data_IF_322933069266
#
_entry.id   IF_322933069266
#
_cell.length_a   1.000
_cell.length_b   1.000
_cell.length_c   1.000
_cell.angle_alpha   90.00
_cell.angle_beta   90.00
_cell.angle_gamma   90.00
#
_symmetry.space_group_name_H-M   'P 1'
#
loop_
_entity.id
_entity.type
_entity.pdbx_description
1 polymer ?
#
# COMPACT_ATOMS: atom_id res chain seq x y z
N UNK A 1 13.63 -5.58 13.52
CA UNK A 1 14.19 -7.25 12.74
C UNK A 1 14.12 -6.41 10.99
N UNK A 2 15.37 -6.22 10.35
CA UNK A 2 15.25 -6.78 9.03
C UNK A 2 14.67 -7.98 7.90
N UNK A 3 13.93 -7.03 6.78
CA UNK A 3 13.37 -8.37 5.70
C UNK A 3 14.07 -8.06 4.75
N UNK A 4 14.96 -8.80 4.15
CA UNK A 4 15.53 -8.55 2.67
C UNK A 4 14.08 -9.07 1.89
N UNK A 5 13.96 -8.76 0.91
CA UNK A 5 13.61 -9.13 -0.37
C UNK A 5 14.16 -9.17 -1.74
N UNK A 6 14.57 -10.82 -1.79
CA UNK A 6 15.24 -10.77 -3.15
C UNK A 6 14.13 -11.01 -4.36
N UNK A 7 14.49 -10.65 -5.31
CA UNK A 7 13.85 -10.62 -6.62
C UNK A 7 14.54 -12.03 -7.73
N UNK A 8 14.24 -12.40 -8.21
CA UNK A 8 13.88 -13.42 -8.99
C UNK A 8 14.94 -12.87 -10.52
N UNK A 9 15.77 -13.57 -10.27
CA UNK A 9 17.00 -13.08 -11.51
C UNK A 9 16.10 -12.62 -12.74
N UNK A 10 16.25 -11.58 -13.24
CA UNK A 10 15.55 -11.40 -14.68
C UNK A 10 14.35 -10.38 -14.27
N UNK A 11 14.07 -10.60 -13.43
CA UNK A 11 12.34 -10.11 -12.73
C UNK A 11 12.27 -8.45 -12.75
N UNK A 12 11.15 -7.79 -13.33
CA UNK A 12 11.33 -6.11 -12.97
C UNK A 12 10.10 -6.00 -11.76
N UNK A 13 10.63 -5.41 -10.69
CA UNK A 13 9.76 -5.39 -9.81
C UNK A 13 8.42 -4.17 -10.27
N UNK A 14 7.60 -4.67 -9.77
CA UNK A 14 5.59 -3.63 -9.95
C UNK A 14 5.98 -2.12 -10.33
N UNK A 15 5.30 -1.75 -10.98
CA UNK A 15 5.60 -0.25 -11.45
C UNK A 15 4.05 0.07 -12.09
N UNK A 16 2.82 -0.19 -10.89
CA UNK A 16 1.62 -0.20 -11.59
C UNK A 16 0.42 0.94 -10.67
N UNK A 17 -0.09 1.31 -11.75
CA UNK A 17 -1.13 2.54 -11.72
C UNK A 17 -2.17 2.23 -10.86
N UNK A 18 -2.56 2.68 -9.52
CA UNK A 18 -3.87 2.80 -8.99
C UNK A 18 -5.07 2.64 -10.31
N UNK A 19 -6.01 1.72 -10.17
CA UNK A 19 -6.84 1.98 -11.01
C UNK A 19 -8.22 2.67 -9.95
N UNK A 20 -9.35 3.43 -10.65
CA UNK A 20 -10.40 3.78 -10.32
C UNK A 20 -10.87 2.85 -9.36
N UNK A 21 -11.07 4.24 -7.97
CA UNK A 21 -11.93 3.88 -6.35
C UNK A 21 -13.41 4.19 -6.42
N UNK A 22 -14.11 3.09 -5.43
CA UNK A 22 -15.12 4.31 -5.58
C UNK A 22 -14.47 4.94 -4.24
N UNK A 23 -15.64 6.24 -4.03
CA UNK A 23 -15.32 7.39 -2.96
C UNK A 23 -14.58 6.59 -2.12
N UNK A 24 -15.53 6.47 -1.56
CA UNK A 24 -16.03 5.68 0.21
C UNK A 24 -14.08 5.02 0.33
N UNK A 25 -13.79 4.28 -0.54
CA UNK A 25 -12.57 3.59 -0.47
C UNK A 25 -11.78 4.28 -0.28
N UNK A 26 -11.52 5.41 -1.10
CA UNK A 26 -10.34 6.11 -1.32
C UNK A 26 -10.10 7.16 0.02
N UNK A 27 -11.03 7.61 0.53
CA UNK A 27 -10.94 8.45 2.02
C UNK A 27 -10.30 6.76 2.92
N UNK A 28 -10.99 5.42 3.01
CA UNK A 28 -10.39 4.45 3.59
C UNK A 28 -8.81 4.15 3.62
N UNK A 29 -8.38 4.49 2.35
CA UNK A 29 -6.86 4.27 2.21
C UNK A 29 -6.59 5.68 2.72
N UNK A 30 -6.95 6.41 2.64
CA UNK A 30 -6.10 7.82 2.67
C UNK A 30 -6.18 7.87 4.62
N UNK A 31 -7.19 7.92 5.46
CA UNK A 31 -7.37 7.35 7.08
C UNK A 31 -6.16 6.69 7.25
N UNK A 32 -6.39 5.00 6.41
CA UNK A 32 -4.95 4.25 6.93
C UNK A 32 -3.98 4.53 7.05
N UNK A 33 -3.68 5.18 5.92
CA UNK A 33 -2.26 5.28 5.90
C UNK A 33 -1.70 6.58 6.19
N UNK A 34 -2.78 7.13 6.89
CA UNK A 34 -2.55 8.62 7.83
C UNK A 34 -2.21 8.01 9.29
N UNK A 35 -2.83 6.86 10.01
CA UNK A 35 -2.66 6.04 11.28
C UNK A 35 -1.37 5.38 11.06
N UNK A 36 -1.19 4.75 9.99
CA UNK A 36 0.31 4.03 10.15
C UNK A 36 1.23 5.37 9.81
N UNK A 37 1.05 6.16 9.22
CA UNK A 37 2.13 7.14 8.82
C UNK A 37 2.50 7.77 10.98
N UNK A 38 1.22 7.87 11.11
CA UNK A 38 1.79 8.67 12.89
C UNK A 38 2.31 7.49 13.52
N UNK A 39 1.76 6.24 13.73
CA UNK A 39 2.63 5.08 14.03
C UNK A 39 4.21 4.75 13.61
N UNK A 40 4.82 5.40 12.57
CA UNK A 40 6.10 5.05 11.72
C UNK A 40 6.02 4.30 10.66
N UNK A 41 4.75 3.32 11.03
CA UNK A 41 5.01 1.97 10.09
C UNK A 41 4.86 2.46 8.51
N UNK A 42 4.66 3.48 7.99
CA UNK A 42 4.91 3.93 6.54
C UNK A 42 5.68 5.02 6.58
N UNK A 43 5.70 5.41 5.54
CA UNK A 43 6.31 6.96 5.26
C UNK A 43 6.39 7.43 3.50
N UNK A 44 6.05 8.38 3.13
CA UNK A 44 6.32 8.60 1.87
C UNK A 44 7.64 8.04 1.20
N UNK A 45 7.60 7.60 -0.12
CA UNK A 45 8.58 7.12 -0.90
C UNK A 45 8.82 7.53 -2.08
N UNK A 46 9.98 7.92 -2.34
CA UNK A 46 10.54 8.00 -3.82
C UNK A 46 10.90 6.58 -4.62
N UNK A 47 10.56 5.67 -4.51
CA UNK A 47 11.20 4.67 -5.25
C UNK A 47 9.70 4.91 -6.37
N UNK A 48 10.71 4.38 -7.75
CA UNK A 48 10.10 4.11 -9.25
C UNK A 48 8.54 3.35 -8.97
N UNK A 49 8.61 2.23 -8.14
CA UNK A 49 7.95 1.47 -7.89
C UNK A 49 6.58 1.40 -7.46
N UNK A 50 5.83 0.81 -7.78
CA UNK A 50 4.32 0.87 -7.02
C UNK A 50 3.70 -0.30 -7.41
N UNK A 51 2.70 -0.45 -6.18
CA UNK A 51 1.63 -1.64 -6.24
C UNK A 51 -0.14 -0.96 -5.81
N UNK A 52 -1.12 -1.01 -6.35
CA UNK A 52 -2.29 -0.70 -6.02
C UNK A 52 -2.50 -1.12 -5.13
N UNK A 53 -3.55 -0.33 -4.07
CA UNK A 53 -3.90 -0.67 -3.08
C UNK A 53 -5.51 -0.72 -2.93
N UNK A 54 -6.40 -1.27 -2.19
CA UNK A 54 -7.86 -1.41 -2.36
C UNK A 54 -7.91 -1.92 -0.55
N UNK A 55 -9.03 -1.28 -0.07
CA UNK A 55 -9.51 -2.30 1.17
C UNK A 55 -10.59 -2.67 0.85
N UNK A 56 -10.61 -3.72 1.51
CA UNK A 56 -11.53 -4.90 2.07
C UNK A 56 -11.92 -4.41 3.52
N UNK A 57 -13.36 -4.76 3.63
CA UNK A 57 -14.27 -5.14 4.46
C UNK A 57 -14.17 -5.79 5.16
N UNK A 58 -13.98 -5.78 6.75
CA UNK A 58 -13.44 -7.64 6.96
C UNK A 58 -14.68 -8.09 7.40
N UNK A 59 -14.80 -9.33 7.86
CA UNK A 59 -16.22 -9.52 8.47
C UNK A 59 -16.78 -9.65 10.26
N UNK A 60 -15.41 -9.66 10.24
CA UNK A 60 -15.63 -9.21 11.87
C UNK A 60 -15.02 -7.86 12.04
N UNK A 61 -16.11 -7.04 12.24
CA UNK A 61 -15.42 -5.30 12.84
C UNK A 61 -14.18 -5.38 13.12
N UNK A 62 -14.08 -4.37 12.99
CA UNK A 62 -12.58 -3.25 13.42
C UNK A 62 -12.84 -2.01 14.00
#
# INVERSE_FOLDING_TARGET
MRHEIDLASGSKYCATRQRPLPRYQGKAIDDFFEGHRQAGHVRESISPHSSPTFCVKKATGG
#
